data_IF_582913916824
#
_entry.id   IF_582913916824
#
_cell.length_a   1.000
_cell.length_b   1.000
_cell.length_c   1.000
_cell.angle_alpha   90.00
_cell.angle_beta   90.00
_cell.angle_gamma   90.00
#
_symmetry.space_group_name_H-M   'P 1'
#
loop_
_entity.id
_entity.type
_entity.pdbx_description
1 polymer ?
#
# COMPACT_ATOMS: atom_id res chain seq x y z
N UNK A 1 -2.09 4.91 16.70
CA UNK A 1 -2.00 5.51 15.73
C UNK A 1 -2.02 7.21 15.84
N UNK A 2 -0.96 8.01 15.97
CA UNK A 2 -0.98 9.41 15.63
C UNK A 2 -1.45 9.71 17.22
N UNK A 3 -1.01 8.90 18.79
CA UNK A 3 -1.32 8.92 19.96
C UNK A 3 -3.23 8.41 20.09
N UNK A 4 -3.60 8.24 18.95
CA UNK A 4 -4.84 7.77 19.20
C UNK A 4 -4.92 6.47 19.61
N UNK A 5 -5.27 5.38 20.58
CA UNK A 5 -5.75 3.94 21.06
C UNK A 5 -6.95 3.32 19.72
N UNK A 6 -6.26 2.77 18.91
CA UNK A 6 -7.03 2.19 17.82
C UNK A 6 -8.35 1.08 18.72
N UNK A 7 -8.08 0.61 19.93
CA UNK A 7 -8.91 -0.25 20.55
C UNK A 7 -9.36 0.39 21.92
N UNK A 8 -9.75 1.84 22.00
CA UNK A 8 -10.15 2.22 22.85
C UNK A 8 -11.98 2.41 22.31
N UNK A 9 -12.59 2.10 23.31
CA UNK A 9 -14.19 1.85 22.80
C UNK A 9 -14.80 3.60 22.36
N UNK A 10 -14.22 4.64 22.91
CA UNK A 10 -14.83 6.40 22.85
C UNK A 10 -13.78 6.68 21.44
N UNK A 11 -13.20 5.95 20.78
CA UNK A 11 -12.62 6.22 19.48
C UNK A 11 -13.06 6.11 18.66
N UNK A 12 -13.43 7.29 17.45
CA UNK A 12 -13.86 7.26 16.24
C UNK A 12 -13.44 6.47 15.26
N UNK A 13 -13.49 5.24 15.11
CA UNK A 13 -13.17 4.57 14.03
C UNK A 13 -13.42 5.07 12.62
N UNK A 14 -14.65 5.25 12.34
CA UNK A 14 -15.04 5.88 11.26
C UNK A 14 -13.82 6.98 11.10
N UNK A 15 -13.71 8.00 11.43
CA UNK A 15 -13.05 9.07 11.20
C UNK A 15 -11.45 8.95 11.31
N UNK A 16 -11.13 7.65 12.08
CA UNK A 16 -9.64 7.22 11.96
C UNK A 16 -9.23 6.63 11.00
N UNK A 17 -10.29 5.90 10.44
CA UNK A 17 -10.14 5.49 9.23
C UNK A 17 -10.05 5.92 8.09
N UNK A 18 -10.55 7.24 8.32
CA UNK A 18 -10.44 8.20 6.61
C UNK A 18 -9.16 8.43 6.91
N UNK A 19 -7.94 8.51 8.17
CA UNK A 19 -6.86 8.81 7.64
C UNK A 19 -5.57 7.91 7.69
N UNK A 20 -6.16 6.87 7.15
CA UNK A 20 -5.11 5.35 7.17
C UNK A 20 -6.10 5.08 5.61
N UNK A 21 -4.75 5.08 4.72
CA UNK A 21 -5.01 4.87 3.43
C UNK A 21 -4.79 2.94 3.67
N UNK A 22 -5.37 2.04 2.71
CA UNK A 22 -5.90 0.60 2.66
C UNK A 22 -5.55 0.23 1.13
N UNK A 23 -4.83 -0.44 0.80
CA UNK A 23 -4.07 -1.11 -0.17
C UNK A 23 -4.86 -2.89 0.03
N UNK A 24 -5.62 -3.39 -0.61
CA UNK A 24 -5.53 -4.80 -0.98
C UNK A 24 -5.04 -5.48 -1.75
N UNK A 25 -4.94 -6.65 -1.79
CA UNK A 25 -4.08 -8.11 -2.91
C UNK A 25 -5.28 -7.31 -4.42
N UNK A 26 -6.63 -7.50 -3.80
CA UNK A 26 -7.56 -7.51 -5.35
C UNK A 26 -7.68 -6.24 -5.74
N UNK A 27 -7.09 -5.46 -5.74
CA UNK A 27 -7.75 -3.63 -6.05
C UNK A 27 -8.97 -2.55 -5.38
N UNK A 28 -9.33 -3.62 -5.93
CA UNK A 28 -10.86 -3.14 -4.68
C UNK A 28 -11.75 -1.76 -5.84
N UNK A 29 -11.11 -1.61 -6.54
CA UNK A 29 -11.37 -0.54 -7.63
C UNK A 29 -12.90 -0.80 -7.76
N UNK A 30 -14.09 0.73 -7.86
CA UNK A 30 -14.92 0.62 -7.77
C UNK A 30 -15.23 0.29 -9.53
N UNK A 31 -15.89 -0.74 -10.43
CA UNK A 31 -15.81 -1.45 -11.55
C UNK A 31 -16.61 -0.38 -12.49
N UNK A 32 -17.68 -0.18 -11.69
CA UNK A 32 -18.47 1.34 -12.64
C UNK A 32 -18.63 2.41 -12.72
N UNK A 33 -17.12 2.73 -12.46
CA UNK A 33 -16.70 4.38 -12.13
C UNK A 33 -15.19 4.61 -12.95
N UNK A 34 -14.86 5.53 -13.52
CA UNK A 34 -13.71 5.49 -14.18
C UNK A 34 -12.52 6.15 -13.52
N UNK A 35 -11.60 5.60 -13.95
CA UNK A 35 -10.36 5.84 -12.91
C UNK A 35 -9.93 6.85 -12.23
N UNK A 36 -10.35 8.21 -12.52
CA UNK A 36 -10.65 9.34 -12.15
C UNK A 36 -11.39 9.82 -11.11
N UNK A 37 -12.55 9.07 -11.76
CA UNK A 37 -14.24 9.22 -10.44
C UNK A 37 -13.83 7.89 -9.34
N UNK A 38 -13.11 6.91 -9.50
CA UNK A 38 -12.34 6.06 -8.48
C UNK A 38 -11.92 6.97 -7.05
N UNK A 39 -11.05 8.24 -7.87
CA UNK A 39 -10.11 8.72 -6.73
C UNK A 39 -10.64 9.92 -6.22
N UNK A 40 -11.73 10.28 -6.89
CA UNK A 40 -12.76 11.44 -6.38
C UNK A 40 -13.54 11.67 -5.62
N UNK A 41 -13.87 9.87 -5.30
CA UNK A 41 -15.54 9.85 -4.91
C UNK A 41 -15.04 9.99 -3.55
N UNK A 42 -14.27 9.93 -2.92
CA UNK A 42 -13.99 9.24 -1.32
C UNK A 42 -13.27 11.00 -0.74
N UNK A 43 -12.52 11.37 -1.94
CA UNK A 43 -12.18 12.84 -1.58
C UNK A 43 -13.67 13.80 -1.25
N UNK A 44 -14.43 13.58 -2.43
CA UNK A 44 -15.68 14.72 -2.05
C UNK A 44 -16.77 14.05 -0.90
N UNK A 45 -16.97 13.02 -0.72
CA UNK A 45 -17.79 12.37 0.11
C UNK A 45 -17.28 12.33 1.51
N UNK A 46 -16.07 12.07 1.99
CA UNK A 46 -15.79 11.83 2.91
C UNK A 46 -14.90 13.36 3.79
N UNK A 47 -14.09 13.58 2.96
CA UNK A 47 -13.21 14.98 3.23
C UNK A 47 -13.74 16.38 2.97
N UNK A 48 -14.99 16.29 1.88
CA UNK A 48 -15.85 17.37 1.93
C UNK A 48 -15.42 18.53 0.96
N UNK A 49 -13.86 18.01 0.04
CA UNK A 49 -13.34 18.67 -0.98
C UNK A 49 -14.29 19.06 -2.49
N UNK A 50 -14.25 19.85 -2.93
CA UNK A 50 -15.26 20.68 -3.85
C UNK A 50 -14.69 19.13 -5.21
N UNK A 51 -15.55 19.68 -6.47
CA UNK A 51 -15.50 18.70 -7.39
C UNK A 51 -13.81 18.95 -8.05
N UNK A 52 -13.90 20.06 -8.37
CA UNK A 52 -11.85 21.22 -8.51
C UNK A 52 -11.17 20.46 -7.81
N UNK A 53 -10.98 20.64 -6.24
CA UNK A 53 -9.58 20.23 -5.65
C UNK A 53 -9.73 18.74 -6.21
N UNK A 54 -10.69 17.81 -5.72
CA UNK A 54 -10.67 16.59 -5.96
C UNK A 54 -10.02 15.87 -7.09
N UNK A 55 -10.64 16.81 -8.23
CA UNK A 55 -9.95 16.25 -9.33
C UNK A 55 -7.79 17.24 -9.73
N UNK A 56 -7.94 17.82 -9.49
CA UNK A 56 -6.62 18.45 -9.62
C UNK A 56 -5.61 17.50 -8.50
N UNK A 57 -6.07 16.86 -7.71
CA UNK A 57 -5.31 16.02 -6.68
C UNK A 57 -5.49 14.49 -6.87
N UNK A 58 -6.40 14.08 -7.74
CA UNK A 58 -6.53 13.11 -8.51
C UNK A 58 -5.66 12.71 -9.84
N UNK A 59 -5.62 14.13 -10.23
CA UNK A 59 -5.01 14.14 -11.36
C UNK A 59 -3.66 13.73 -12.09
N UNK A 60 -2.86 14.78 -10.30
CA UNK A 60 -1.74 14.89 -9.67
C UNK A 60 -1.37 13.46 -9.50
N UNK A 61 -2.14 12.39 -8.69
CA UNK A 61 -1.94 11.41 -7.92
C UNK A 61 -1.88 10.12 -9.22
N UNK A 62 -2.39 10.58 -10.71
CA UNK A 62 -2.53 9.77 -11.43
C UNK A 62 -1.36 9.90 -12.45
N UNK A 63 -0.65 11.12 -12.56
CA UNK A 63 0.55 11.26 -12.95
C UNK A 63 1.44 10.73 -12.55
N UNK A 64 1.82 10.79 -11.06
CA UNK A 64 2.99 9.94 -9.95
C UNK A 64 3.07 9.00 -10.20
N UNK A 65 1.46 7.90 -10.54
CA UNK A 65 1.97 6.79 -10.52
C UNK A 65 1.79 6.55 -12.10
N UNK A 66 2.48 7.54 -13.22
CA UNK A 66 2.20 6.87 -15.21
C UNK A 66 1.47 6.21 -15.42
N UNK A 67 -0.32 7.15 -14.80
CA UNK A 67 -1.27 6.48 -15.44
C UNK A 67 -2.09 7.91 -15.50
N UNK A 68 -1.96 9.28 -15.99
CA UNK A 68 -2.42 9.91 -16.21
C UNK A 68 -3.41 10.02 -17.80
N UNK A 69 -2.35 9.34 -18.79
CA UNK A 69 -3.78 9.02 -19.92
C UNK A 69 -4.72 7.74 -19.77
N UNK A 70 -4.68 7.49 -18.41
CA UNK A 70 -5.55 6.67 -18.26
C UNK A 70 -7.01 6.66 -17.50
N UNK A 71 -7.18 8.17 -16.88
CA UNK A 71 -8.13 8.82 -16.19
C UNK A 71 -9.48 8.06 -16.71
N UNK A 72 -9.73 8.52 -18.11
CA UNK A 72 -11.12 7.89 -18.27
C UNK A 72 -11.36 6.88 -18.90
N UNK A 73 -10.75 5.91 -18.72
CA UNK A 73 -10.90 4.44 -19.02
C UNK A 73 -11.61 3.80 -17.30
N UNK A 74 -12.39 2.86 -17.79
CA UNK A 74 -12.56 1.74 -16.73
C UNK A 74 -11.48 0.56 -15.96
N UNK A 75 -11.94 0.38 -14.96
CA UNK A 75 -10.84 -0.95 -14.05
C UNK A 75 -10.46 -2.01 -15.45
N UNK A 76 -11.44 -2.43 -15.81
CA UNK A 76 -11.16 -3.49 -16.92
C UNK A 76 -10.63 -3.36 -17.98
N UNK A 77 -10.58 -2.04 -18.35
CA UNK A 77 -9.43 -1.49 -19.65
C UNK A 77 -8.03 -1.66 -18.93
N UNK A 78 -7.81 -1.58 -17.85
CA UNK A 78 -6.32 -1.41 -17.37
C UNK A 78 -5.58 -3.10 -17.02
N UNK A 79 -4.48 -3.50 -17.21
CA UNK A 79 -3.54 -4.08 -16.52
C UNK A 79 -3.83 -4.48 -14.63
N UNK A 80 -3.35 -5.64 -14.57
CA UNK A 80 -3.47 -5.58 -12.93
C UNK A 80 -2.42 -4.69 -12.29
N UNK A 81 -1.29 -4.70 -12.64
CA UNK A 81 -0.53 -3.71 -11.77
C UNK A 81 -0.92 -2.16 -12.50
N UNK A 82 -1.21 -2.12 -13.03
CA UNK A 82 -1.98 -0.34 -13.43
C UNK A 82 -3.57 -0.08 -12.93
N UNK A 83 -4.06 -1.20 -12.13
CA UNK A 83 -5.25 -1.34 -11.25
C UNK A 83 -4.48 -0.72 -10.20
N UNK A 84 -3.39 -1.56 -9.69
CA UNK A 84 -2.92 -1.59 -8.33
C UNK A 84 -2.63 -0.26 -7.91
N UNK A 85 -1.58 0.59 -8.98
CA UNK A 85 -1.41 1.52 -8.96
C UNK A 85 -2.15 2.59 -9.07
N UNK A 86 -3.54 2.55 -9.38
CA UNK A 86 -4.52 3.09 -9.03
C UNK A 86 -4.70 3.12 -7.74
N UNK A 87 -5.60 2.10 -7.40
CA UNK A 87 -5.65 1.48 -6.07
C UNK A 87 -4.78 2.10 -5.09
N UNK A 88 -3.44 2.43 -5.00
CA UNK A 88 -2.50 2.74 -4.07
C UNK A 88 -2.86 4.59 -4.54
N UNK A 89 -2.84 5.32 -6.02
CA UNK A 89 -3.36 6.49 -5.99
C UNK A 89 -4.78 6.94 -5.13
N UNK A 90 -5.36 6.21 -5.62
CA UNK A 90 -6.60 6.47 -4.41
C UNK A 90 -6.91 6.25 -3.01
N UNK A 91 -5.91 5.59 -2.33
CA UNK A 91 -5.79 5.76 -1.52
C UNK A 91 -4.92 6.78 -0.57
N UNK A 92 -4.12 7.14 -1.33
CA UNK A 92 -2.97 8.61 -1.42
C UNK A 92 -3.97 9.80 -1.59
N UNK A 93 -5.50 9.69 -1.98
CA UNK A 93 -6.04 10.82 -2.55
C UNK A 93 -6.74 11.66 -1.12
N UNK A 94 -7.08 10.56 -0.03
CA UNK A 94 -7.52 10.61 1.12
C UNK A 94 -6.32 11.52 2.39
N UNK A 95 -4.97 11.49 1.57
CA UNK A 95 -3.62 12.36 2.30
C UNK A 95 -3.68 12.05 3.43
N UNK A 96 -3.35 10.77 3.26
CA UNK A 96 -3.46 9.37 4.77
C UNK A 96 -2.38 9.99 5.68
N UNK A 97 -2.39 9.46 6.75
CA UNK A 97 -1.06 9.89 7.81
C UNK A 97 -0.29 8.26 7.81
N UNK A 98 -0.81 7.30 7.43
CA UNK A 98 -0.43 5.98 7.18
C UNK A 98 -0.88 5.02 6.14
N UNK A 99 -0.03 4.37 5.44
CA UNK A 99 -0.70 3.86 4.21
C UNK A 99 -0.46 1.31 4.88
N UNK A 100 -1.40 1.20 4.90
CA UNK A 100 -1.72 -0.25 4.93
C UNK A 100 -1.50 -1.25 3.28
N UNK A 101 -0.66 -2.29 3.33
CA UNK A 101 -0.49 -2.67 2.20
C UNK A 101 -0.74 -4.61 2.55
N UNK A 102 -1.82 -5.19 1.84
CA UNK A 102 -1.54 -7.04 2.15
C UNK A 102 -1.89 -6.96 1.10
N UNK A 103 -0.33 -7.78 1.01
CA UNK A 103 -0.01 -8.38 0.42
C UNK A 103 -0.06 -7.77 -1.65
N UNK A 104 0.28 -6.64 -1.76
CA UNK A 104 -0.06 -5.90 -3.06
C UNK A 104 0.33 -6.09 -4.20
N UNK A 105 1.05 -7.75 -4.34
CA UNK A 105 1.46 -8.25 -5.53
C UNK A 105 1.31 -9.21 -5.88
N UNK A 106 0.88 -10.09 -4.80
CA UNK A 106 0.38 -11.46 -5.22
C UNK A 106 -0.21 -11.90 -6.45
N UNK A 107 -1.43 -10.75 -6.66
CA UNK A 107 -2.54 -11.05 -7.62
C UNK A 107 -1.92 -10.20 -9.25
N UNK A 108 -0.68 -10.42 -9.33
CA UNK A 108 -0.01 -9.66 -10.37
C UNK A 108 0.81 -10.63 -10.69
N UNK A 109 1.12 -10.53 -12.13
CA UNK A 109 2.49 -11.40 -12.95
C UNK A 109 3.85 -10.74 -12.66
N UNK A 110 4.45 -11.16 -12.88
CA UNK A 110 5.92 -11.01 -12.30
C UNK A 110 6.52 -9.81 -13.20
N UNK A 111 6.38 -9.88 -14.27
CA UNK A 111 6.48 -8.07 -15.06
C UNK A 111 5.71 -6.96 -14.75
N UNK A 112 4.78 -7.02 -14.09
CA UNK A 112 4.12 -6.13 -13.57
C UNK A 112 4.27 -5.47 -12.02
N UNK A 113 4.82 -6.25 -11.00
CA UNK A 113 5.76 -6.49 -9.22
C UNK A 113 6.59 -5.45 -9.49
N UNK A 114 7.25 -5.11 -10.26
CA UNK A 114 8.54 -4.02 -10.35
C UNK A 114 7.91 -2.69 -11.01
N UNK A 115 6.48 -2.31 -10.97
CA UNK A 115 6.03 -1.06 -11.89
C UNK A 115 5.08 -0.71 -10.01
N UNK A 116 5.03 -1.56 -9.54
CA UNK A 116 3.96 -1.22 -8.38
C UNK A 116 4.64 -1.07 -7.05
N UNK A 117 5.95 -2.01 -6.82
CA UNK A 117 7.09 -1.94 -5.85
C UNK A 117 7.76 -0.62 -6.39
N UNK A 118 8.20 -0.18 -7.41
CA UNK A 118 8.94 0.89 -7.51
C UNK A 118 8.05 2.38 -7.07
N UNK A 119 6.54 2.20 -7.33
CA UNK A 119 5.68 3.59 -6.42
C UNK A 119 5.40 3.13 -5.23
N UNK A 120 5.66 1.86 -4.31
CA UNK A 120 6.26 2.32 -2.87
C UNK A 120 7.15 2.27 -2.54
N UNK A 121 8.47 1.89 -2.57
CA UNK A 121 9.97 2.77 -2.54
C UNK A 121 10.01 4.21 -2.72
N UNK A 122 9.74 4.86 -4.18
CA UNK A 122 9.05 6.05 -3.65
C UNK A 122 8.31 6.92 -2.40
N UNK A 123 7.29 6.12 -2.06
CA UNK A 123 6.28 6.11 -0.72
C UNK A 123 7.38 6.33 0.39
N UNK A 124 8.08 5.19 -0.10
CA UNK A 124 9.14 4.96 1.55
C UNK A 124 9.95 5.89 1.77
N UNK A 125 10.74 6.03 0.74
CA UNK A 125 11.96 7.44 0.62
C UNK A 125 11.14 9.12 0.85
N UNK A 126 10.19 9.34 0.40
CA UNK A 126 9.65 10.60 0.77
C UNK A 126 8.83 10.83 2.42
N UNK A 127 9.07 9.58 3.38
CA UNK A 127 8.94 9.59 4.51
C UNK A 127 7.15 8.95 4.87
N UNK A 128 6.92 8.27 3.59
CA UNK A 128 5.33 7.87 4.20
C UNK A 128 5.05 6.78 5.36
N UNK A 129 4.46 6.83 6.60
CA UNK A 129 4.29 5.70 7.24
C UNK A 129 4.06 4.38 6.52
N UNK A 130 3.94 3.29 6.67
CA UNK A 130 3.80 1.95 5.80
C UNK A 130 3.57 0.67 6.82
N UNK A 131 2.64 0.04 6.22
CA UNK A 131 2.71 -1.53 7.25
C UNK A 131 2.54 -1.77 5.68
N UNK A 132 2.99 -3.24 5.56
CA UNK A 132 3.44 -4.09 4.37
C UNK A 132 3.41 -5.16 4.84
N UNK A 133 2.32 -6.14 4.77
CA UNK A 133 2.17 -7.20 4.02
C UNK A 133 3.10 -7.97 2.87
N UNK A 134 4.09 -8.70 2.79
CA UNK A 134 4.72 -9.18 1.54
C UNK A 134 5.41 -10.47 1.77
N UNK A 135 5.62 -10.74 0.52
CA UNK A 135 6.38 -11.59 0.55
C UNK A 135 7.37 -11.39 -0.31
N UNK A 136 7.73 -10.15 -1.26
CA UNK A 136 8.75 -9.69 -1.39
C UNK A 136 10.00 -9.52 -0.78
N UNK A 137 11.17 -10.35 -0.64
CA UNK A 137 11.69 -9.85 0.70
C UNK A 137 12.71 -8.83 0.18
N UNK A 138 13.25 -8.64 -1.18
CA UNK A 138 14.09 -7.84 -2.05
C UNK A 138 13.54 -6.35 -1.55
N UNK A 139 12.42 -5.88 -2.02
CA UNK A 139 11.60 -4.78 -1.57
C UNK A 139 11.25 -4.45 0.21
N UNK A 140 11.65 -5.53 0.85
CA UNK A 140 11.20 -5.12 2.15
C UNK A 140 13.00 -4.95 2.45
N UNK A 141 13.80 -5.80 2.71
CA UNK A 141 15.38 -5.23 2.54
C UNK A 141 15.63 -4.20 2.30
N UNK A 142 14.98 -3.49 1.26
CA UNK A 142 15.57 -2.06 0.27
C UNK A 142 14.62 -0.86 1.19
N UNK A 143 13.32 -1.22 1.71
CA UNK A 143 12.86 -0.41 2.41
C UNK A 143 12.60 -0.18 3.58
N UNK A 144 12.18 -1.47 4.36
CA UNK A 144 11.92 -1.57 5.66
C UNK A 144 12.58 -1.21 6.76
N UNK A 145 12.38 -0.37 7.66
CA UNK A 145 12.94 -0.04 8.94
C UNK A 145 13.03 -1.18 10.12
N UNK A 146 12.24 -1.86 10.27
CA UNK A 146 11.47 -2.90 10.98
C UNK A 146 10.86 -4.07 10.34
N UNK A 147 10.98 -5.37 11.00
CA UNK A 147 10.27 -6.83 10.26
C UNK A 147 9.96 -7.40 11.60
N UNK A 148 8.69 -7.71 10.93
CA UNK A 148 7.84 -8.57 11.84
C UNK A 148 7.79 -9.47 11.00
N UNK A 149 8.05 -11.28 11.36
CA UNK A 149 8.20 -12.40 10.95
C UNK A 149 6.73 -13.24 11.58
N UNK A 150 6.19 -13.62 10.79
CA UNK A 150 5.13 -14.35 11.44
C UNK A 150 4.90 -15.51 10.73
N UNK A 151 4.68 -16.58 11.96
CA UNK A 151 4.36 -17.65 11.84
C UNK A 151 3.38 -18.62 12.32
N UNK A 152 2.34 -19.72 11.48
CA UNK A 152 0.84 -19.96 12.46
C UNK A 152 0.20 -18.90 13.27
N UNK A 153 -0.05 -17.60 12.50
CA UNK A 153 -0.27 -16.82 13.48
C UNK A 153 0.22 -16.05 14.80
N UNK A 154 1.29 -16.70 14.82
CA UNK A 154 2.12 -15.87 15.98
C UNK A 154 3.44 -15.34 15.35
N UNK A 155 3.33 -14.03 16.12
CA UNK A 155 4.58 -13.22 15.78
C UNK A 155 6.47 -14.03 16.57
N UNK A 156 6.97 -14.49 15.24
CA UNK A 156 8.09 -15.12 15.87
C UNK A 156 9.56 -14.40 15.60
N UNK A 157 9.46 -13.47 15.10
CA UNK A 157 10.48 -12.48 15.53
C UNK A 157 10.03 -11.44 15.17
N UNK A 158 10.63 -10.30 15.92
CA UNK A 158 10.63 -8.57 15.67
C UNK A 158 11.86 -7.99 16.01
N UNK A 159 12.05 -7.22 14.66
CA UNK A 159 13.62 -6.64 14.70
C UNK A 159 13.50 -6.06 13.73
N UNK A 160 14.73 -4.92 14.14
CA UNK A 160 15.26 -3.94 12.69
C UNK A 160 15.77 -4.70 11.69
N UNK A 161 15.76 -3.91 10.31
CA UNK A 161 15.70 -4.81 9.43
C UNK A 161 17.16 -5.18 9.14
N UNK A 162 18.06 -4.83 9.51
CA UNK A 162 19.46 -5.09 8.91
C UNK A 162 20.01 -6.56 10.16
N UNK A 163 19.36 -6.43 11.05
CA UNK A 163 19.44 -7.77 12.44
C UNK A 163 18.41 -8.96 11.55
N UNK A 164 17.11 -8.81 11.25
CA UNK A 164 16.44 -9.78 10.84
C UNK A 164 17.22 -10.13 9.34
N UNK A 165 17.60 -9.27 8.61
CA UNK A 165 17.94 -9.98 7.38
C UNK A 165 19.44 -11.03 7.06
N UNK A 166 20.22 -9.90 8.48
CA UNK A 166 21.62 -10.48 8.63
C UNK A 166 21.92 -11.68 9.66
N UNK A 167 20.99 -11.25 10.87
CA UNK A 167 21.48 -12.01 11.85
C UNK A 167 20.12 -12.65 12.22
N UNK A 168 19.14 -13.45 11.73
CA UNK A 168 17.67 -13.85 12.01
C UNK A 168 17.86 -14.74 13.55
N UNK A 169 16.96 -14.15 14.77
CA UNK A 169 16.97 -14.96 15.36
C UNK A 169 16.68 -16.57 15.84
N UNK A 170 15.61 -16.45 14.87
CA UNK A 170 14.71 -17.42 14.86
C UNK A 170 15.07 -18.96 13.89
N UNK A 171 15.15 -20.13 14.23
CA UNK A 171 15.42 -20.97 13.59
C UNK A 171 14.56 -20.96 12.38
N UNK A 172 13.41 -20.75 12.42
CA UNK A 172 12.18 -20.97 11.61
C UNK A 172 12.31 -19.35 11.14
N UNK A 173 13.15 -17.94 11.16
CA UNK A 173 13.01 -17.33 10.21
C UNK A 173 14.11 -17.39 9.29
N UNK A 174 15.60 -18.28 9.76
CA UNK A 174 16.58 -18.46 9.32
C UNK A 174 16.40 -19.33 8.16
N UNK A 175 16.04 -20.54 8.55
CA UNK A 175 15.15 -21.36 7.25
C UNK A 175 14.26 -20.83 6.17
N UNK A 176 13.62 -19.57 6.87
CA UNK A 176 13.03 -19.13 5.96
C UNK A 176 13.70 -18.31 5.00
N UNK A 177 14.73 -17.17 5.15
CA UNK A 177 15.39 -16.63 4.42
C UNK A 177 16.13 -17.60 3.71
N UNK A 178 16.86 -18.46 4.31
CA UNK A 178 18.02 -19.86 3.17
C UNK A 178 17.62 -20.11 2.31
N UNK A 179 15.86 -20.39 2.12
CA UNK A 179 15.12 -20.45 0.97
C UNK A 179 14.70 -19.93 0.09
N UNK A 180 14.76 -18.73 0.35
CA UNK A 180 14.07 -17.18 -0.43
C UNK A 180 15.64 -16.39 -1.12
N UNK A 181 16.75 -16.62 -0.42
CA UNK A 181 18.14 -16.08 -0.69
C UNK A 181 18.57 -17.03 -1.75
N UNK A 182 18.50 -18.03 -1.60
CA UNK A 182 19.29 -18.97 -2.43
C UNK A 182 18.97 -19.41 -3.75
N UNK A 183 18.11 -18.03 -3.96
CA UNK A 183 17.62 -18.27 -5.52
C UNK A 183 17.80 -16.39 -6.06
#
# INVERSE_FOLDING_TARGET
>A
LDGIKVNDPKTDLPKLRARVGMVFQHFELFPHLRIIENLCLAQQKVLGRSHEEAMAKATSLLQRVGLKDHAQKHPAELSGGQQQRVAIARALAMDPIAMLFDEPTSALDPEMISEVLDVMVDLAREGMTMMVVTHEMGFARKVAHRVIFMDQGEIVEDAPKDDFFGRPRSDRAQKFLSKILSH
#
